data_IF_741248068140
#
_entry.id   IF_741248068140
#
_cell.length_a   1.000
_cell.length_b   1.000
_cell.length_c   1.000
_cell.angle_alpha   90.00
_cell.angle_beta   90.00
_cell.angle_gamma   90.00
#
_symmetry.space_group_name_H-M   'P 1'
#
loop_
_entity.id
_entity.type
_entity.pdbx_description
1 polymer ?
#
# COMPACT_ATOMS: atom_id res chain seq x y z
N UNK A 1 4.87 -6.09 6.31
CA UNK A 1 4.27 -6.93 5.48
C UNK A 1 3.40 -6.56 4.61
N UNK A 2 3.07 -7.08 3.44
CA UNK A 2 2.31 -6.29 2.67
C UNK A 2 1.07 -6.66 2.73
N UNK A 3 0.21 -4.84 2.56
CA UNK A 3 -1.02 -5.08 3.15
C UNK A 3 -2.19 -4.89 1.82
N UNK A 4 -3.25 -6.03 1.67
CA UNK A 4 -3.75 -4.87 0.49
C UNK A 4 -5.19 -4.53 1.29
N UNK A 5 -5.01 -3.44 0.27
CA UNK A 5 -6.49 -2.07 0.83
C UNK A 5 -7.50 -2.21 -0.19
N UNK A 6 -8.30 -3.07 0.50
CA UNK A 6 -9.75 -2.58 -0.24
C UNK A 6 -10.90 -1.33 0.20
N UNK A 7 -10.69 -1.12 1.61
CA UNK A 7 -10.57 -0.03 1.76
C UNK A 7 -9.74 1.00 2.61
N UNK A 8 -10.10 2.01 3.30
CA UNK A 8 -8.98 2.72 4.00
C UNK A 8 -8.23 2.38 4.72
N UNK A 9 -7.12 2.35 4.71
CA UNK A 9 -6.00 1.59 5.55
C UNK A 9 -6.16 1.76 7.24
N UNK A 10 -6.28 0.99 8.88
CA UNK A 10 -6.44 1.01 9.62
C UNK A 10 -5.26 1.61 10.32
N UNK A 11 -5.21 2.03 11.51
CA UNK A 11 -4.41 2.81 12.14
C UNK A 11 -3.21 1.33 12.22
N UNK A 12 -3.43 0.41 12.74
CA UNK A 12 -2.52 -0.98 13.10
C UNK A 12 -2.32 -1.27 11.34
N UNK A 13 -2.44 -1.42 10.15
CA UNK A 13 -1.82 -1.98 9.51
C UNK A 13 -0.75 -0.42 8.70
N UNK A 14 -1.13 0.40 8.71
CA UNK A 14 -0.33 1.34 8.77
C UNK A 14 0.82 1.37 9.63
N UNK A 15 0.80 0.69 10.90
CA UNK A 15 1.86 0.51 11.70
C UNK A 15 2.78 -0.05 11.05
N UNK A 16 2.16 -1.12 10.79
CA UNK A 16 2.71 -2.99 9.99
C UNK A 16 3.50 -1.79 8.96
N UNK A 17 2.80 -1.67 7.67
CA UNK A 17 3.58 -0.81 6.96
C UNK A 17 4.73 -0.34 7.15
N UNK A 18 5.19 0.51 7.76
CA UNK A 18 6.07 1.62 8.35
C UNK A 18 7.14 0.73 9.03
N UNK A 19 7.00 -0.58 9.33
CA UNK A 19 8.11 -1.20 10.27
C UNK A 19 8.79 -1.86 8.94
N UNK A 20 8.75 -1.91 7.53
CA UNK A 20 9.58 -1.77 6.53
C UNK A 20 10.48 -0.93 6.35
N UNK A 21 10.08 0.46 6.40
CA UNK A 21 10.54 1.87 5.98
C UNK A 21 10.89 2.71 6.83
N UNK A 22 10.55 2.64 8.09
CA UNK A 22 10.25 3.63 9.25
C UNK A 22 9.68 5.01 9.40
N UNK A 23 9.38 6.02 7.49
CA UNK A 23 9.09 7.20 7.90
C UNK A 23 7.96 7.26 6.69
N UNK A 24 8.01 5.63 5.45
CA UNK A 24 7.34 6.22 4.18
C UNK A 24 6.89 4.82 3.93
N UNK A 25 5.95 4.28 3.27
CA UNK A 25 5.05 3.43 2.80
C UNK A 25 5.06 3.56 1.12
N UNK A 26 5.43 2.09 1.21
CA UNK A 26 5.57 2.37 -0.70
C UNK A 26 4.19 1.66 -1.24
N UNK A 27 3.07 2.58 -2.08
CA UNK A 27 2.11 2.09 -2.29
C UNK A 27 1.82 1.75 -3.82
N UNK A 28 1.20 0.65 -4.35
CA UNK A 28 0.65 0.23 -5.77
C UNK A 28 -0.72 0.55 -5.77
N UNK A 29 -1.85 0.89 -6.75
CA UNK A 29 -3.01 1.05 -6.68
C UNK A 29 -3.49 0.74 -7.90
N UNK A 30 -4.59 0.35 -8.45
CA UNK A 30 -5.26 -0.31 -9.08
C UNK A 30 -6.56 0.47 -9.23
N UNK A 31 -6.58 1.73 -9.84
CA UNK A 31 -8.20 2.55 -10.10
C UNK A 31 -9.06 1.76 -10.52
N UNK A 32 -8.96 1.14 -10.99
CA UNK A 32 -10.11 0.33 -11.84
C UNK A 32 -10.51 -0.22 -11.15
N UNK A 33 -10.33 -1.16 -9.78
CA UNK A 33 -10.83 -2.12 -9.04
C UNK A 33 -10.95 -1.51 -7.75
N UNK A 34 -10.59 -0.08 -7.57
CA UNK A 34 -10.10 0.50 -5.96
C UNK A 34 -9.62 -0.11 -5.08
N UNK A 35 -8.43 -0.75 -5.58
CA UNK A 35 -7.71 -1.29 -4.32
C UNK A 35 -6.28 -1.03 -4.29
N UNK A 36 -5.56 -0.91 -3.17
CA UNK A 36 -4.22 -0.57 -3.05
C UNK A 36 -3.41 -1.70 -2.26
N UNK A 37 -2.08 -1.93 -2.20
CA UNK A 37 -1.46 -2.76 -1.61
C UNK A 37 -0.30 -1.83 -1.18
N UNK A 38 0.60 -1.91 0.28
CA UNK A 38 1.32 -0.95 0.52
C UNK A 38 1.95 -1.92 2.01
N UNK A 39 3.42 -1.36 2.21
CA UNK A 39 4.13 -1.51 2.96
C UNK A 39 5.24 -3.06 2.62
N UNK A 40 5.44 -3.30 1.50
CA UNK A 40 6.93 -3.59 0.66
C UNK A 40 7.70 -2.98 1.15
N UNK A 41 9.09 -3.70 0.77
CA UNK A 41 10.40 -3.07 0.60
C UNK A 41 10.46 -2.40 -1.06
N UNK A 42 10.20 -2.81 -2.25
CA UNK A 42 9.89 -2.02 -3.03
C UNK A 42 8.23 -1.90 -3.90
N UNK A 43 8.12 -1.14 -5.05
CA UNK A 43 7.04 -0.98 -5.50
C UNK A 43 6.42 -2.50 -6.10
N UNK A 44 7.65 -3.37 -6.57
CA UNK A 44 7.25 -4.77 -7.23
C UNK A 44 6.48 -5.17 -6.53
N UNK A 45 6.99 -5.63 -4.69
CA UNK A 45 6.42 -6.33 -3.65
C UNK A 45 4.62 -5.76 -3.17
N UNK A 46 4.07 -4.56 -3.85
CA UNK A 46 3.14 -4.26 -3.57
C UNK A 46 2.29 -4.43 -5.09
N UNK A 47 3.04 -4.45 -6.21
CA UNK A 47 1.90 -4.88 -7.48
C UNK A 47 1.93 -6.18 -7.71
N UNK A 48 2.86 -7.22 -6.98
CA UNK A 48 2.80 -8.49 -6.88
C UNK A 48 1.19 -9.01 -6.03
N UNK A 49 0.73 -8.53 -5.14
CA UNK A 49 0.08 -8.91 -3.95
C UNK A 49 -1.20 -8.26 -4.57
N UNK A 50 -1.49 -7.04 -5.89
CA UNK A 50 -2.47 -6.27 -6.75
C UNK A 50 -2.64 -7.52 -7.93
N UNK A 51 -1.48 -8.33 -8.42
CA UNK A 51 -2.00 -9.01 -9.32
C UNK A 51 -2.56 -10.17 -8.93
N UNK A 52 -1.63 -10.90 -7.89
CA UNK A 52 -2.61 -11.93 -6.82
C UNK A 52 -3.77 -11.57 -6.69
N UNK A 53 -4.32 -10.33 -6.51
CA UNK A 53 -5.50 -9.71 -6.21
C UNK A 53 -6.31 -10.09 -7.54
N UNK A 54 -6.15 -9.95 -8.70
CA UNK A 54 -6.58 -10.18 -10.21
C UNK A 54 -6.73 -8.45 -10.91
N UNK A 55 -5.52 -7.88 -10.40
CA UNK A 55 -5.13 -6.38 -11.05
C UNK A 55 -4.72 -7.14 -12.30
N UNK A 56 -5.05 -6.30 -13.35
CA UNK A 56 -4.75 -6.64 -14.78
C UNK A 56 -3.27 -5.78 -15.20
N UNK A 57 -3.07 -4.32 -14.71
CA UNK A 57 -2.28 -3.52 -14.83
C UNK A 57 -2.25 -2.60 -13.42
N UNK A 58 -1.78 -3.01 -12.31
CA UNK A 58 -1.39 -1.74 -11.20
C UNK A 58 -0.70 -1.07 -11.77
N UNK A 59 -1.05 0.15 -12.17
CA UNK A 59 -0.75 1.09 -13.02
C UNK A 59 -0.36 2.46 -12.28
N UNK A 60 -0.44 2.89 -11.06
CA UNK A 60 0.13 3.61 -9.73
C UNK A 60 1.18 3.44 -8.72
N UNK A 61 2.45 3.36 -8.86
CA UNK A 61 3.04 3.59 -7.43
C UNK A 61 3.64 4.97 -7.03
N UNK A 62 3.63 4.95 -5.65
CA UNK A 62 3.75 6.20 -5.07
C UNK A 62 3.81 6.04 -3.92
N UNK A 63 5.17 6.90 -2.97
CA UNK A 63 5.69 7.18 -1.65
C UNK A 63 4.36 7.96 -0.94
N UNK A 64 3.97 6.64 0.09
CA UNK A 64 3.32 7.50 0.96
C UNK A 64 3.55 8.05 2.59
N UNK A 65 3.20 9.17 2.89
CA UNK A 65 3.75 9.65 3.85
C UNK A 65 2.46 9.88 4.72
N UNK A 66 2.25 8.75 6.05
CA UNK A 66 1.31 9.05 6.64
C UNK A 66 1.15 10.99 7.14
N UNK A 67 0.64 11.67 7.33
CA UNK A 67 0.67 12.83 7.82
C UNK A 67 -0.07 12.49 9.22
N UNK A 68 0.38 13.08 10.33
CA UNK A 68 0.26 13.15 11.80
C UNK A 68 -0.82 14.02 11.48
N UNK A 69 -2.15 13.94 11.18
CA UNK A 69 -3.60 14.58 11.51
C UNK A 69 -3.64 14.48 12.72
N UNK A 70 -3.28 15.21 14.04
CA UNK A 70 -3.90 14.67 15.72
C UNK A 70 -4.95 15.03 15.52
N UNK A 71 -5.98 14.10 15.74
CA UNK A 71 -7.49 13.88 16.06
C UNK A 71 -7.45 14.71 17.56
#
# INVERSE_FOLDING_TARGET
MVHLLRQKATRAQLAEMLETLGGYIKLAVDIEQEIGAGGGALHADCEAVLLEAGSRRPSWTRRFKPESRRL
#
